data_IF_569561408536
#
_entry.id   IF_569561408536
#
_cell.length_a   1.000
_cell.length_b   1.000
_cell.length_c   1.000
_cell.angle_alpha   90.00
_cell.angle_beta   90.00
_cell.angle_gamma   90.00
#
_symmetry.space_group_name_H-M   'P 1'
#
loop_
_entity.id
_entity.type
_entity.pdbx_description
1 polymer ?
#
# COMPACT_ATOMS: atom_id res chain seq x y z
N UNK A 1 5.10 -15.86 0.96
CA UNK A 1 4.00 -14.45 1.44
C UNK A 1 4.08 -14.95 2.69
N UNK A 2 4.67 -13.75 3.93
CA UNK A 2 3.93 -13.99 5.05
C UNK A 2 2.53 -13.94 5.67
N UNK A 3 2.16 -13.68 6.59
CA UNK A 3 1.04 -13.53 7.18
C UNK A 3 0.47 -12.23 7.18
N UNK A 4 1.60 -11.38 7.04
CA UNK A 4 1.43 -9.75 7.36
C UNK A 4 1.26 -9.53 5.80
N UNK A 5 2.63 -9.78 5.04
CA UNK A 5 2.06 -9.80 3.51
C UNK A 5 0.61 -9.85 2.88
N UNK A 6 0.28 -11.23 3.01
CA UNK A 6 -0.78 -11.22 2.94
C UNK A 6 -2.02 -10.57 3.17
N UNK A 7 -2.04 -10.16 4.20
CA UNK A 7 -2.84 -8.97 4.94
C UNK A 7 -2.90 -7.46 3.98
N UNK A 8 -1.42 -7.47 3.97
CA UNK A 8 -0.96 -5.82 3.19
C UNK A 8 -1.58 -6.22 1.61
N UNK A 9 -1.61 -7.91 0.85
CA UNK A 9 -2.25 -7.73 -0.17
C UNK A 9 -3.68 -7.80 -0.26
N UNK A 10 -4.29 -8.15 0.68
CA UNK A 10 -6.13 -8.18 0.90
C UNK A 10 -6.10 -6.32 0.67
N UNK A 11 -5.62 -5.74 2.00
CA UNK A 11 -5.62 -4.33 1.79
C UNK A 11 -5.50 -3.22 0.21
N UNK A 12 -4.62 -4.00 -0.37
CA UNK A 12 -3.89 -3.29 -1.71
C UNK A 12 -4.93 -3.58 -2.80
N UNK A 13 -5.76 -5.06 -2.72
CA UNK A 13 -6.90 -5.71 -3.88
C UNK A 13 -7.97 -4.94 -3.47
N UNK A 14 -8.70 -4.36 -1.99
CA UNK A 14 -10.13 -4.35 -1.82
C UNK A 14 -9.77 -2.90 -2.01
N UNK A 15 -8.36 -2.05 -1.96
CA UNK A 15 -8.39 -0.69 -2.65
C UNK A 15 -7.75 -0.42 -3.86
N UNK A 16 -7.29 -1.47 -5.07
CA UNK A 16 -6.64 -1.36 -6.24
C UNK A 16 -7.43 -0.63 -6.62
N UNK A 17 -8.85 -0.36 -7.11
CA UNK A 17 -9.47 0.43 -8.39
C UNK A 17 -9.66 1.86 -7.70
N UNK A 18 -9.82 2.01 -6.24
CA UNK A 18 -9.80 3.65 -6.14
C UNK A 18 -8.42 4.22 -5.98
N UNK A 19 -7.54 3.34 -5.50
CA UNK A 19 -6.26 3.91 -5.69
C UNK A 19 -5.67 4.19 -7.00
N UNK A 20 -5.81 3.51 -7.76
CA UNK A 20 -5.58 3.38 -9.79
C UNK A 20 -5.98 4.74 -10.10
N UNK A 21 -7.65 4.91 -9.78
CA UNK A 21 -7.96 5.90 -10.39
C UNK A 21 -7.55 7.66 -9.64
N UNK A 22 -7.25 7.45 -8.02
CA UNK A 22 -6.30 8.55 -7.89
C UNK A 22 -5.15 8.84 -7.62
N UNK A 23 -4.07 8.16 -8.18
CA UNK A 23 -2.82 7.80 -8.70
C UNK A 23 -2.48 7.76 -9.59
N UNK A 24 -3.24 7.16 -10.93
CA UNK A 24 -3.02 7.15 -11.74
C UNK A 24 -2.07 6.23 -12.16
N UNK A 25 -1.63 5.07 -11.20
CA UNK A 25 -0.71 4.13 -11.72
C UNK A 25 -1.24 2.44 -12.27
N UNK A 26 -0.41 2.62 -12.67
CA UNK A 26 -0.34 0.87 -13.74
C UNK A 26 -0.29 -0.64 -13.35
N UNK A 27 0.71 -0.30 -11.82
CA UNK A 27 0.47 -1.56 -10.59
C UNK A 27 -0.79 -2.41 -10.49
N UNK A 28 -0.97 -3.41 -10.68
CA UNK A 28 -1.72 -4.65 -10.23
C UNK A 28 -1.67 -4.59 -8.58
N UNK A 29 -2.40 -5.09 -7.96
CA UNK A 29 -2.40 -5.20 -6.44
C UNK A 29 -1.56 -5.88 -5.73
N UNK A 30 -1.04 -7.25 -6.81
CA UNK A 30 0.03 -7.89 -6.19
C UNK A 30 1.50 -7.00 -6.23
N UNK A 31 1.61 -6.45 -7.46
CA UNK A 31 2.81 -5.30 -7.76
C UNK A 31 2.82 -4.42 -6.67
N UNK A 32 1.43 -3.64 -6.40
CA UNK A 32 1.74 -2.53 -5.41
C UNK A 32 2.59 -3.54 -3.86
N UNK A 33 2.07 -4.66 -3.86
CA UNK A 33 2.13 -5.26 -2.49
C UNK A 33 3.75 -5.49 -2.39
N UNK A 34 4.27 -5.89 -3.63
CA UNK A 34 5.29 -6.22 -4.01
C UNK A 34 6.29 -5.21 -3.06
N UNK A 35 5.93 -4.35 -4.03
CA UNK A 35 6.86 -2.76 -3.77
C UNK A 35 7.06 -2.12 -2.51
N UNK A 36 5.61 -2.26 -1.83
CA UNK A 36 5.54 -1.87 -0.28
C UNK A 36 6.04 -3.13 0.67
N UNK A 37 6.05 -4.44 -0.13
CA UNK A 37 7.19 -5.12 1.02
C UNK A 37 8.52 -5.04 0.75
N UNK A 38 9.29 -4.46 -0.74
CA UNK A 38 10.53 -4.53 -0.66
C UNK A 38 11.07 -2.52 0.36
N UNK A 39 10.02 -2.32 0.64
CA UNK A 39 10.14 -0.97 0.78
C UNK A 39 10.09 -0.94 2.45
N UNK A 40 9.04 -1.65 2.77
CA UNK A 40 8.53 -1.48 4.89
C UNK A 40 9.01 -2.85 4.80
N UNK A 41 9.95 -2.56 6.17
CA UNK A 41 10.38 -4.08 6.97
C UNK A 41 9.46 -4.37 7.96
N UNK A 42 9.27 -5.66 8.41
CA UNK A 42 8.47 -6.39 9.08
C UNK A 42 7.56 -5.65 9.87
N UNK A 43 8.13 -4.76 11.01
CA UNK A 43 7.90 -3.74 12.09
C UNK A 43 6.98 -2.68 11.40
N UNK A 44 7.55 -2.14 10.25
CA UNK A 44 6.12 -0.75 9.58
C UNK A 44 4.99 -1.28 8.65
N UNK A 45 5.67 -2.82 8.45
CA UNK A 45 4.16 -3.05 7.99
C UNK A 45 3.20 -3.56 9.23
N UNK A 46 3.35 -4.18 10.11
CA UNK A 46 3.13 -4.43 11.41
C UNK A 46 2.30 -3.06 11.78
N UNK A 47 2.91 -1.85 12.05
CA UNK A 47 2.01 -0.50 12.28
C UNK A 47 1.35 -0.14 11.54
N UNK A 48 1.43 -0.60 9.73
CA UNK A 48 0.30 -0.20 9.19
C UNK A 48 -0.71 -1.09 9.17
N UNK A 49 -0.74 -2.08 9.43
CA UNK A 49 -2.44 -2.96 9.86
C UNK A 49 -2.84 -2.48 11.14
N UNK A 50 -1.85 -1.94 12.05
CA UNK A 50 -2.46 -1.40 13.11
C UNK A 50 -3.03 -0.06 12.94
N UNK A 51 -2.54 0.73 12.31
CA UNK A 51 -3.07 1.78 12.00
C UNK A 51 -4.48 2.16 11.71
N UNK A 52 -4.55 1.30 10.23
CA UNK A 52 -5.77 0.74 9.67
C UNK A 52 -6.73 0.74 10.60
N UNK A 53 -6.35 -0.77 11.38
CA UNK A 53 -7.58 -1.42 12.29
C UNK A 53 -8.00 -0.29 13.42
N UNK A 54 -7.20 0.60 13.71
CA UNK A 54 -7.12 1.98 14.67
C UNK A 54 -8.40 3.01 13.95
N UNK A 55 -7.84 2.96 12.46
CA UNK A 55 -8.78 4.41 11.41
C UNK A 55 -10.23 3.34 11.59
N UNK A 56 -10.38 2.41 11.44
CA UNK A 56 -11.22 1.43 11.35
C UNK A 56 -12.42 1.72 12.30
N UNK A 57 -12.24 1.40 13.67
CA UNK A 57 -12.69 1.63 15.24
C UNK A 57 -13.20 3.02 15.37
N UNK A 58 -12.48 4.34 14.38
CA UNK A 58 -12.99 5.43 14.67
C UNK A 58 -14.05 6.14 13.54
N UNK A 59 -14.08 4.97 12.63
CA UNK A 59 -14.89 5.34 11.60
C UNK A 59 -13.94 6.74 10.48
N UNK A 60 -13.00 6.59 9.91
CA UNK A 60 -12.04 6.61 9.89
C UNK A 60 -11.91 6.68 7.98
N UNK A 61 -11.76 7.16 7.07
CA UNK A 61 -11.35 6.77 5.80
C UNK A 61 -9.86 6.12 5.48
N UNK A 62 -10.15 4.64 5.54
CA UNK A 62 -8.86 3.60 5.51
C UNK A 62 -8.10 3.56 4.28
N UNK A 63 -8.74 4.42 3.09
CA UNK A 63 -8.42 4.09 1.63
C UNK A 63 -7.71 5.82 1.48
N UNK A 64 -8.20 6.74 2.13
CA UNK A 64 -7.53 7.95 2.54
C UNK A 64 -5.80 8.16 2.57
N UNK A 65 -6.04 7.15 4.04
CA UNK A 65 -4.63 7.02 4.54
C UNK A 65 -3.73 5.86 4.48
N UNK A 66 -4.22 4.99 3.84
CA UNK A 66 -3.46 3.62 2.80
C UNK A 66 -3.08 4.67 1.43
N UNK A 67 -3.70 5.41 0.64
CA UNK A 67 -3.48 6.29 -0.86
C UNK A 67 -2.11 7.27 -0.27
N UNK A 68 -2.29 7.81 1.38
CA UNK A 68 -0.95 8.67 1.86
C UNK A 68 0.08 8.15 1.72
N UNK A 69 -0.21 6.45 2.28
CA UNK A 69 1.17 5.76 2.11
C UNK A 69 2.09 5.45 0.93
N UNK A 70 1.03 4.80 0.07
CA UNK A 70 1.76 4.24 -1.02
C UNK A 70 1.79 5.31 -1.97
N UNK A 71 1.24 6.15 -2.59
CA UNK A 71 1.52 7.41 -2.87
C UNK A 71 3.48 7.46 -3.32
N UNK A 72 3.90 8.21 -1.86
CA UNK A 72 4.90 8.60 -1.69
C UNK A 72 5.86 7.27 -2.37
N UNK A 73 5.76 6.46 -2.05
CA UNK A 73 6.90 5.17 -2.05
C UNK A 73 6.52 4.75 -3.83
N UNK A 74 5.11 4.98 -4.30
CA UNK A 74 5.46 4.38 -5.99
C UNK A 74 5.91 5.34 -6.73
N UNK A 75 6.13 6.38 -5.80
CA UNK A 75 6.18 7.81 -6.81
C UNK A 75 7.83 8.01 -6.78
N UNK A 76 8.63 6.82 -5.69
CA UNK A 76 10.10 6.74 -5.59
C UNK A 76 10.35 5.84 -6.84
N UNK A 77 9.51 4.93 -6.56
CA UNK A 77 10.17 3.39 -7.42
C UNK A 77 10.03 3.45 -8.79
N UNK A 78 8.72 4.44 -9.14
CA UNK A 78 8.65 4.67 -10.77
C UNK A 78 9.77 5.79 -11.24
N UNK A 79 10.16 6.72 -10.29
CA UNK A 79 10.99 7.59 -10.79
C UNK A 79 12.93 7.00 -10.62
N UNK A 80 13.27 5.76 -10.11
CA UNK A 80 14.31 4.59 -10.09
C UNK A 80 14.08 3.46 -11.11
N UNK A 81 12.89 3.46 -12.11
CA UNK A 81 12.36 2.84 -13.46
C UNK A 81 13.15 3.51 -15.03
N UNK A 82 13.69 4.65 -14.52
CA UNK A 82 13.70 5.11 -16.29
C UNK A 82 15.84 4.87 -16.38
N UNK A 83 15.98 3.79 -15.61
CA UNK A 83 17.65 3.26 -15.76
C UNK A 83 17.75 2.19 -16.05
N UNK A 84 16.80 1.42 -17.20
CA UNK A 84 17.02 0.37 -17.84
C UNK A 84 16.49 0.41 -18.92
#
# INVERSE_FOLDING_TARGET
>A
MSAEEYTLYCFCAEFHSEIRKRLLIKETSIQITRILSKKLNGSQIQRVLQDIELIKKRDGSVLNYFITLIHPILKHDSRNSNNL
#
